data_IF_300705817368
#
_entry.id   IF_300705817368
#
_cell.length_a   1.000
_cell.length_b   1.000
_cell.length_c   1.000
_cell.angle_alpha   90.00
_cell.angle_beta   90.00
_cell.angle_gamma   90.00
#
_symmetry.space_group_name_H-M   'P 1'
#
loop_
_entity.id
_entity.type
_entity.pdbx_description
1 polymer ?
#
# COMPACT_ATOMS: atom_id res chain seq x y z
N UNK A 1 -9.90 4.54 -25.06
CA UNK A 1 -9.32 3.14 -24.60
C UNK A 1 -8.30 4.19 -23.46
N UNK A 2 -9.28 4.01 -22.24
CA UNK A 2 -8.15 4.24 -21.12
C UNK A 2 -6.97 3.48 -20.90
N UNK A 3 -5.88 3.71 -20.96
CA UNK A 3 -5.00 2.71 -20.52
C UNK A 3 -4.61 3.04 -19.25
N UNK A 4 -4.88 2.46 -18.67
CA UNK A 4 -4.45 2.40 -17.08
C UNK A 4 -3.28 2.12 -16.67
N UNK A 5 -2.19 2.48 -16.22
CA UNK A 5 -1.04 2.46 -15.96
C UNK A 5 -1.00 1.48 -15.36
N UNK A 6 -0.18 0.45 -16.20
CA UNK A 6 0.51 -0.95 -16.06
C UNK A 6 1.08 -0.59 -14.80
N UNK A 7 1.10 -0.79 -13.48
CA UNK A 7 1.78 -0.67 -12.38
C UNK A 7 2.65 -1.61 -12.54
N UNK A 8 3.95 -1.38 -13.15
CA UNK A 8 5.00 -2.70 -13.43
C UNK A 8 5.55 -3.23 -12.20
N UNK A 9 5.84 -2.04 -11.29
CA UNK A 9 6.31 -2.53 -9.83
C UNK A 9 5.62 -2.60 -8.59
N UNK A 10 6.19 -3.20 -7.91
CA UNK A 10 5.20 -2.98 -6.64
C UNK A 10 5.63 -1.75 -6.11
N UNK A 11 6.54 -0.95 -6.13
CA UNK A 11 6.77 0.55 -5.70
C UNK A 11 6.15 1.45 -7.12
N UNK A 12 5.67 1.14 -7.88
CA UNK A 12 4.78 1.77 -8.71
C UNK A 12 3.54 1.83 -7.83
N UNK A 13 2.94 0.59 -8.01
CA UNK A 13 1.44 0.18 -7.00
C UNK A 13 1.09 0.84 -6.22
N UNK A 14 2.44 0.58 -4.87
CA UNK A 14 2.16 1.58 -4.05
C UNK A 14 2.07 2.56 -3.93
N UNK A 15 3.22 3.40 -4.60
CA UNK A 15 2.89 4.86 -4.92
C UNK A 15 1.44 5.34 -5.62
N UNK A 16 0.68 4.63 -6.40
CA UNK A 16 -0.49 5.09 -6.73
C UNK A 16 -1.01 4.49 -5.46
N UNK A 17 -1.42 3.55 -5.00
CA UNK A 17 -2.47 3.54 -4.02
C UNK A 17 -2.28 4.63 -2.49
N UNK A 18 -0.51 5.06 -2.17
CA UNK A 18 -0.87 5.97 -1.24
C UNK A 18 -1.02 7.28 -1.99
N UNK A 19 -1.40 7.64 -2.72
CA UNK A 19 -1.01 8.93 -3.82
C UNK A 19 -3.07 9.06 -3.61
N UNK A 20 -3.69 8.07 -4.10
CA UNK A 20 -5.03 7.73 -3.42
C UNK A 20 -5.25 8.14 -1.84
N UNK A 21 -4.31 8.11 -1.12
CA UNK A 21 -4.66 7.95 0.22
C UNK A 21 -4.20 9.69 0.80
N UNK A 22 -3.68 10.28 -0.03
CA UNK A 22 -3.38 11.63 -0.21
C UNK A 22 -4.49 12.30 -0.94
N UNK A 23 -4.71 12.03 -1.40
CA UNK A 23 -6.23 12.52 -2.33
C UNK A 23 -7.38 12.52 -1.53
N UNK A 24 -7.81 11.41 -0.36
CA UNK A 24 -8.94 11.00 0.02
C UNK A 24 -9.37 10.31 -0.93
N UNK A 25 -9.15 9.55 -1.65
CA UNK A 25 -10.11 8.62 -2.45
C UNK A 25 -10.42 7.21 -1.91
N UNK A 26 -10.59 7.21 -1.34
CA UNK A 26 -10.94 5.75 0.01
C UNK A 26 -11.56 4.70 -1.24
N UNK A 27 -12.72 4.76 -2.41
CA UNK A 27 -13.37 4.28 -3.10
C UNK A 27 -12.33 3.30 -4.29
N UNK A 28 -11.11 4.35 -4.49
CA UNK A 28 -10.31 3.68 -5.31
C UNK A 28 -8.90 3.01 -4.13
N UNK A 29 -8.78 3.14 -3.31
CA UNK A 29 -7.58 2.07 -2.01
C UNK A 29 -8.65 1.00 -2.05
N UNK A 30 -10.07 1.24 -2.11
CA UNK A 30 -10.40 -0.20 -1.82
C UNK A 30 -10.48 -1.25 -2.91
N UNK A 31 -10.62 -0.69 -4.30
CA UNK A 31 -10.11 -1.54 -5.08
C UNK A 31 -8.47 -1.67 -5.25
N UNK A 32 -7.65 -1.19 -5.26
CA UNK A 32 -6.67 -1.52 -5.36
C UNK A 32 -6.02 -3.04 -3.76
N UNK A 33 -6.86 -2.59 -2.63
CA UNK A 33 -6.76 -3.84 -2.11
C UNK A 33 -7.30 -5.12 -2.41
N UNK A 34 -7.20 -6.00 -1.98
CA UNK A 34 -7.19 -7.59 -2.39
C UNK A 34 -8.70 -7.83 -1.43
N UNK A 35 -9.12 -8.72 -2.11
CA UNK A 35 -10.66 -9.19 -1.20
C UNK A 35 -10.78 -9.65 -0.16
N UNK A 36 -9.81 -10.30 -0.04
CA UNK A 36 -9.29 -11.28 1.20
C UNK A 36 -8.72 -9.89 2.41
N UNK A 37 -8.60 -9.05 2.99
CA UNK A 37 -7.96 -8.06 3.66
C UNK A 37 -9.49 -7.67 4.11
N UNK A 38 -10.51 -7.86 3.46
CA UNK A 38 -11.89 -7.44 4.09
C UNK A 38 -12.04 -8.37 4.98
N UNK A 39 -12.89 -8.57 6.42
CA UNK A 39 -13.40 -9.70 7.06
C UNK A 39 -14.67 -10.02 6.55
N UNK A 40 -15.36 -9.61 5.83
CA UNK A 40 -16.53 -9.87 4.73
C UNK A 40 -15.80 -10.36 3.68
N UNK A 41 -15.12 -10.32 3.05
CA UNK A 41 -14.57 -10.28 1.54
C UNK A 41 -14.78 -9.07 0.73
N UNK A 42 -15.67 -7.96 1.09
CA UNK A 42 -16.28 -7.20 0.70
C UNK A 42 -15.79 -6.12 0.69
N UNK A 43 -15.10 -5.12 -0.52
CA UNK A 43 -14.41 -4.16 -0.65
C UNK A 43 -14.85 -3.11 0.29
N UNK A 44 -14.75 -2.37 1.22
CA UNK A 44 -15.91 -1.25 2.10
C UNK A 44 -14.53 -0.15 2.01
N UNK A 45 -15.22 0.63 1.84
CA UNK A 45 -14.34 1.84 1.96
C UNK A 45 -15.00 2.54 3.35
N UNK A 46 -15.76 2.23 4.42
CA UNK A 46 -15.38 2.73 5.69
C UNK A 46 -14.88 1.46 6.71
N UNK A 47 -14.01 0.31 5.92
CA UNK A 47 -13.00 0.13 6.64
C UNK A 47 -11.83 0.53 5.94
N UNK A 48 -11.24 1.02 4.81
CA UNK A 48 -9.83 1.61 4.27
C UNK A 48 -10.39 2.78 5.25
N UNK A 49 -11.10 3.59 5.56
CA UNK A 49 -11.14 4.91 6.25
C UNK A 49 -10.53 4.28 7.88
N UNK A 50 -10.90 3.47 8.45
CA UNK A 50 -10.48 2.67 9.40
C UNK A 50 -8.90 2.64 9.64
N UNK A 51 -8.65 1.89 8.64
CA UNK A 51 -6.88 1.27 8.58
C UNK A 51 -6.50 2.64 8.39
N UNK A 52 -6.92 3.67 8.00
CA UNK A 52 -6.15 4.37 6.88
C UNK A 52 -6.66 5.74 7.30
N UNK A 53 -6.45 6.14 9.01
CA UNK A 53 -6.99 7.22 9.19
C UNK A 53 -6.50 8.97 8.96
N UNK A 54 -7.07 9.41 8.78
CA UNK A 54 -6.36 11.32 8.54
C UNK A 54 -6.14 10.95 7.32
N UNK A 55 -5.20 12.60 6.79
CA UNK A 55 -4.99 12.28 5.50
C UNK A 55 -3.13 12.01 5.40
N UNK A 56 -2.95 11.34 4.58
CA UNK A 56 -1.41 11.27 4.46
C UNK A 56 -1.05 12.87 3.48
N UNK A 57 -0.59 13.07 4.45
CA UNK A 57 0.29 14.61 3.92
C UNK A 57 1.78 14.73 2.60
N UNK A 58 2.45 13.45 2.86
CA UNK A 58 3.73 12.88 2.18
C UNK A 58 4.22 11.65 2.60
N UNK A 59 4.65 10.71 1.76
CA UNK A 59 5.33 9.61 1.63
C UNK A 59 7.03 9.18 0.76
N UNK A 60 7.70 8.27 1.00
CA UNK A 60 9.01 8.30 0.30
C UNK A 60 9.39 6.63 0.55
N UNK A 61 9.24 5.97 -0.44
CA UNK A 61 9.56 4.60 -0.71
C UNK A 61 11.19 4.75 -0.45
N UNK A 62 11.40 3.90 0.97
CA UNK A 62 12.43 3.51 1.50
C UNK A 62 13.52 2.65 0.98
N UNK A 63 12.75 1.77 0.42
CA UNK A 63 13.33 0.15 0.29
C UNK A 63 12.44 -0.61 -0.76
N UNK A 64 12.87 -1.87 -1.04
CA UNK A 64 12.02 -2.76 -1.75
C UNK A 64 12.95 -4.04 -1.88
N UNK A 65 12.34 -4.95 -0.73
CA UNK A 65 12.98 -6.35 -0.93
C UNK A 65 11.85 -7.45 -1.17
N UNK A 66 12.30 -8.19 -2.68
CA UNK A 66 11.79 -9.65 -2.17
C UNK A 66 11.77 -10.81 -1.64
N UNK A 67 10.56 -11.13 -1.46
CA UNK A 67 10.42 -12.45 -0.55
C UNK A 67 10.31 -13.61 -0.92
N UNK A 68 9.18 -13.51 -2.07
CA UNK A 68 8.84 -14.53 -2.73
C UNK A 68 8.67 -14.17 -4.18
N UNK A 69 8.52 -15.39 -5.20
CA UNK A 69 8.49 -15.11 -6.50
C UNK A 69 6.80 -14.14 -6.92
N UNK A 70 5.95 -13.85 -5.62
CA UNK A 70 5.33 -13.35 -5.98
C UNK A 70 4.92 -12.11 -5.14
N UNK A 71 5.79 -12.08 -4.22
CA UNK A 71 6.17 -10.91 -2.76
C UNK A 71 7.19 -10.42 -2.81
N UNK A 72 6.57 -9.02 -2.49
CA UNK A 72 7.77 -8.18 -2.10
C UNK A 72 7.51 -7.25 -1.18
N UNK A 73 8.41 -7.19 0.19
CA UNK A 73 8.10 -6.20 0.96
C UNK A 73 8.98 -4.58 0.87
N UNK A 74 7.93 -3.74 0.66
CA UNK A 74 8.32 -2.45 0.22
C UNK A 74 8.18 -0.90 1.59
N UNK A 75 9.20 -0.63 2.15
CA UNK A 75 9.38 -0.28 3.27
C UNK A 75 9.37 1.34 2.47
N UNK A 76 8.45 2.11 3.88
CA UNK A 76 7.80 3.93 2.93
C UNK A 76 7.67 4.55 4.93
N UNK A 77 8.34 6.00 4.48
CA UNK A 77 8.18 6.36 5.11
C UNK A 77 6.70 7.75 4.71
N UNK A 78 5.86 7.85 5.46
CA UNK A 78 4.93 8.54 5.82
C UNK A 78 4.64 9.28 6.65
N UNK A 79 4.39 10.58 6.29
CA UNK A 79 3.92 11.68 6.42
C UNK A 79 2.66 12.13 6.80
N UNK A 80 1.01 11.91 7.91
CA UNK A 80 0.55 11.80 8.11
C UNK A 80 -0.06 13.12 8.71
N UNK A 81 -1.14 13.19 8.39
CA UNK A 81 -2.13 14.66 9.74
C UNK A 81 -3.05 13.86 10.29
N UNK A 82 -3.07 14.05 11.78
CA UNK A 82 -4.19 13.57 12.20
C UNK A 82 -4.62 14.94 13.43
N UNK A 83 -5.58 14.15 14.39
CA UNK A 83 -6.06 15.28 15.42
C UNK A 83 -4.84 15.94 16.35
N UNK A 84 -4.01 15.10 16.83
CA UNK A 84 -2.90 15.17 17.28
C UNK A 84 -1.68 16.45 16.28
N UNK A 85 -1.78 16.53 15.18
CA UNK A 85 -1.13 17.17 14.36
C UNK A 85 -0.21 16.01 13.17
N UNK A 86 0.80 16.84 12.85
CA UNK A 86 1.99 16.08 11.81
C UNK A 86 2.46 14.96 12.52
N UNK A 87 2.63 13.66 11.89
CA UNK A 87 3.26 12.33 12.51
C UNK A 87 3.83 11.93 11.63
N UNK A 88 5.13 11.58 11.53
CA UNK A 88 6.49 10.98 10.92
C UNK A 88 6.10 9.17 11.45
N UNK A 89 6.07 8.45 10.34
CA UNK A 89 6.03 6.74 10.44
C UNK A 89 6.95 6.23 9.68
N UNK A 90 6.99 4.89 10.30
CA UNK A 90 7.45 3.99 8.90
C UNK A 90 6.85 2.85 8.64
N UNK A 91 6.52 2.30 7.81
CA UNK A 91 5.64 1.42 7.53
C UNK A 91 6.20 0.60 6.27
N UNK A 92 5.65 -0.70 6.74
CA UNK A 92 6.36 -1.58 5.56
C UNK A 92 4.93 -2.74 5.17
N UNK A 93 4.91 -2.20 3.45
CA UNK A 93 4.10 -3.07 3.04
C UNK A 93 4.28 -4.31 2.56
N UNK A 94 3.76 -5.51 2.98
CA UNK A 94 3.82 -6.60 1.97
C UNK A 94 3.13 -6.60 0.62
N UNK A 95 3.41 -6.38 -0.64
CA UNK A 95 2.89 -6.23 -1.24
C UNK A 95 2.87 -7.53 -2.43
N UNK A 96 1.81 -7.55 -3.31
CA UNK A 96 1.84 -9.40 -3.79
C UNK A 96 0.88 -9.24 -5.08
N UNK A 97 2.02 -9.89 -6.14
CA UNK A 97 1.45 -10.46 -7.44
C UNK A 97 -0.07 -11.30 -7.78
N UNK A 98 -0.53 -10.44 -8.12
CA UNK A 98 -2.17 -10.94 -8.04
C UNK A 98 -2.85 -10.99 -9.12
N UNK A 99 -3.26 -12.08 -9.80
CA UNK A 99 -4.37 -12.31 -10.81
C UNK A 99 -5.43 -11.50 -10.74
N UNK A 100 -6.88 -11.78 -11.48
CA UNK A 100 -8.13 -11.23 -11.20
C UNK A 100 -9.26 -11.48 -9.90
N UNK A 101 -8.48 -12.58 -9.69
CA UNK A 101 -8.92 -13.18 -8.78
C UNK A 101 -8.57 -13.21 -7.36
N UNK A 102 -7.72 -11.98 -7.23
CA UNK A 102 -6.78 -11.53 -5.94
C UNK A 102 -5.67 -13.22 -5.66
N UNK A 103 -5.50 -14.26 -6.51
CA UNK A 103 -4.67 -14.96 -5.97
C UNK A 103 -3.30 -14.89 -6.22
N UNK A 104 -2.23 -15.04 -5.82
CA UNK A 104 -0.99 -14.94 -6.06
C UNK A 104 -0.55 -15.87 -7.11
N UNK A 105 -0.05 -14.58 -8.03
CA UNK A 105 0.70 -15.60 -9.13
C UNK A 105 2.98 -14.97 -9.13
N UNK A 106 3.38 -15.51 -9.44
CA UNK A 106 4.93 -15.36 -9.94
C UNK A 106 4.69 -14.19 -10.67
N UNK A 107 5.56 -13.19 -10.35
CA UNK A 107 6.13 -12.06 -11.11
C UNK A 107 6.26 -12.13 -12.69
N UNK A 108 6.88 -13.02 -12.89
CA UNK A 108 6.97 -13.49 -14.54
C UNK A 108 5.57 -13.82 -15.43
N UNK A 109 4.64 -14.45 -14.39
CA UNK A 109 3.13 -14.24 -15.41
C UNK A 109 2.63 -13.00 -15.66
N UNK A 110 2.18 -12.88 -17.40
CA UNK A 110 1.38 -12.24 -17.75
C UNK A 110 -0.17 -11.89 -16.89
N UNK A 111 -0.35 -10.26 -16.89
CA UNK A 111 -1.82 -10.02 -16.49
C UNK A 111 -2.32 -9.83 -15.20
N UNK A 112 -1.00 -10.20 -14.24
CA UNK A 112 -1.44 -9.81 -12.65
C UNK A 112 -1.01 -8.80 -12.52
N UNK A 113 -1.20 -7.96 -11.01
CA UNK A 113 -1.23 -6.60 -10.66
C UNK A 113 -0.75 -6.60 -9.17
N UNK A 114 0.01 -5.49 -8.74
CA UNK A 114 0.51 -5.67 -7.52
C UNK A 114 -0.37 -5.48 -6.32
N UNK A 115 -0.61 -5.59 -4.94
CA UNK A 115 -1.61 -4.92 -4.77
C UNK A 115 -0.68 -5.21 -2.64
N UNK A 116 -1.56 -4.15 -2.17
CA UNK A 116 -1.10 -4.55 -0.74
C UNK A 116 -1.78 -5.12 0.03
N UNK A 117 -1.21 -6.56 0.59
CA UNK A 117 -2.04 -7.35 1.52
C UNK A 117 -1.63 -7.44 3.06
N UNK A 118 -0.75 -7.23 3.38
CA UNK A 118 -0.52 -6.35 4.80
C UNK A 118 0.55 -5.43 4.89
N UNK A 119 0.06 -4.88 6.17
CA UNK A 119 0.89 -3.51 6.71
C UNK A 119 1.44 -3.39 7.96
N UNK A 120 2.71 -3.28 8.54
CA UNK A 120 3.36 -3.27 9.77
C UNK A 120 3.68 -2.38 10.02
N UNK A 121 3.51 -1.27 10.93
CA UNK A 121 4.67 -0.70 11.36
C UNK A 121 5.84 -0.87 12.26
N UNK A 122 7.01 -0.09 11.32
CA UNK A 122 8.52 -0.17 11.96
C UNK A 122 7.94 0.70 12.63
N UNK A 123 9.51 0.23 13.47
CA UNK A 123 10.40 1.32 14.61
C UNK A 123 11.17 2.63 13.74
N UNK A 124 10.36 3.76 14.56
CA UNK A 124 11.07 4.74 13.66
C UNK A 124 12.64 5.01 14.66
N UNK A 125 13.81 5.22 13.63
CA UNK A 125 14.90 4.93 14.49
C UNK A 125 14.79 6.49 14.96
N UNK A 126 15.49 6.08 16.16
CA UNK A 126 15.64 7.41 17.31
C UNK A 126 16.61 8.20 17.09
N UNK A 127 16.56 9.47 16.77
CA UNK A 127 17.70 10.82 15.97
C UNK A 127 18.97 10.16 17.40
N UNK A 128 20.10 10.06 16.77
CA UNK A 128 21.48 9.96 17.21
C UNK A 128 22.02 11.42 17.91
N UNK A 129 21.51 11.03 19.52
CA UNK A 129 21.70 12.45 20.41
C UNK A 129 23.29 12.55 19.92
N UNK A 130 23.56 13.54 19.66
CA UNK A 130 24.64 14.24 19.10
C UNK A 130 25.39 14.45 20.39
#
# INVERSE_FOLDING_TARGET
MDITPTNSTPQEALSAFLTHWQGGQYHAMALALPARVFPTRRRSVRQVRRAYPGTLSGFSILSARDTDPAATNVDVQVLWRQRGGLELGRVRYRMVYVDDRDQPIARHHPGGQWKPFATYTLPVPRPLRA
#
